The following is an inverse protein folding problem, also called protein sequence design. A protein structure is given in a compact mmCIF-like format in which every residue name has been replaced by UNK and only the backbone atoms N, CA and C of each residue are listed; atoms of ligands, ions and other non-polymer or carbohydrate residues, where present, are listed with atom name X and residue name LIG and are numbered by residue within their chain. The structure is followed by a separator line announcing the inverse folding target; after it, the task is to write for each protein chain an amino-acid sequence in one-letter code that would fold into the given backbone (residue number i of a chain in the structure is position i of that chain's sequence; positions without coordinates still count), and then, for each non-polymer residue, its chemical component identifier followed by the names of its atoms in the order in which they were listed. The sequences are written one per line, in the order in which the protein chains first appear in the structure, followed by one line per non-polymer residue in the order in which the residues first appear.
data_IF_608626469272
#
_entry.id   IF_608626469272
#
_cell.length_a   1.000
_cell.length_b   1.000
_cell.length_c   1.000
_cell.angle_alpha   90.00
_cell.angle_beta   90.00
_cell.angle_gamma   90.00
#
_symmetry.space_group_name_H-M   'P 1'
#
loop_
_entity.id
_entity.type
_entity.pdbx_description
1 polymer ?
#
# COMPACT_ATOMS: atom_id res chain seq x y z
N UNK A 1 -18.39 -10.96 -14.23
CA UNK A 1 -19.15 -10.64 -15.93
C UNK A 1 -20.55 -10.37 -14.75
N UNK A 2 -21.26 -8.40 -14.79
CA UNK A 2 -22.46 -8.66 -14.60
C UNK A 2 -23.22 -8.80 -15.95
N UNK A 3 -24.52 -9.02 -15.90
CA UNK A 3 -25.58 -9.39 -17.14
C UNK A 3 -26.35 -8.60 -16.84
N UNK A 4 -26.54 -7.45 -16.63
CA UNK A 4 -27.79 -6.38 -16.73
C UNK A 4 -28.46 -6.13 -17.40
N UNK A 5 -29.90 -6.22 -17.65
CA UNK A 5 -30.90 -6.11 -18.93
C UNK A 5 -30.51 -4.53 -19.02
N UNK A 6 -30.42 -4.35 -19.98
CA UNK A 6 -30.42 -3.00 -20.70
C UNK A 6 -31.70 -1.83 -20.32
N UNK A 7 -30.94 -1.11 -19.42
CA UNK A 7 -32.00 -0.05 -18.95
C UNK A 7 -31.13 0.88 -18.09
N UNK A 8 -31.64 2.04 -17.35
CA UNK A 8 -31.69 3.10 -16.57
C UNK A 8 -31.04 2.46 -15.18
N UNK A 9 -30.53 1.24 -15.56
CA UNK A 9 -30.78 0.14 -13.85
C UNK A 9 -29.54 0.85 -13.31
N UNK A 10 -28.76 0.41 -12.32
CA UNK A 10 -27.80 0.51 -11.52
C UNK A 10 -27.81 -1.17 -10.93
N UNK A 11 -26.30 -1.75 -11.51
CA UNK A 11 -26.07 -2.73 -10.72
C UNK A 11 -24.63 -2.74 -10.05
N UNK A 12 -24.14 -3.14 -8.43
CA UNK A 12 -23.37 -2.96 -8.26
C UNK A 12 -23.09 -4.16 -8.17
N UNK A 13 -21.51 -4.62 -8.28
CA UNK A 13 -20.85 -5.59 -7.83
C UNK A 13 -19.37 -5.17 -6.98
N UNK A 14 -19.45 -6.00 -5.83
CA UNK A 14 -18.54 -6.08 -4.72
C UNK A 14 -18.16 -7.24 -4.20
N UNK A 15 -17.28 -7.67 -3.27
CA UNK A 15 -16.84 -8.72 -2.85
C UNK A 15 -16.66 -8.46 -1.17
N UNK A 16 -16.82 -9.24 -0.06
CA UNK A 16 -16.40 -9.96 0.87
C UNK A 16 -15.53 -10.96 1.15
N UNK A 17 -14.58 -10.68 1.93
CA UNK A 17 -13.91 -11.89 2.06
C UNK A 17 -13.76 -12.06 3.80
N UNK A 18 -13.66 -13.54 4.14
CA UNK A 18 -13.79 -13.63 6.18
C UNK A 18 -12.38 -13.85 6.08
N UNK A 19 -11.78 -12.79 6.41
CA UNK A 19 -9.69 -13.23 6.18
C UNK A 19 -9.75 -13.51 7.41
N UNK A 20 -10.38 -13.85 8.77
CA UNK A 20 -10.15 -14.58 9.79
C UNK A 20 -11.00 -15.68 9.84
N UNK A 21 -11.36 -16.38 9.28
CA UNK A 21 -11.66 -17.71 8.70
C UNK A 21 -12.94 -18.06 10.01
N UNK A 22 -13.76 -17.27 10.45
CA UNK A 22 -15.08 -17.42 11.11
C UNK A 22 -16.42 -17.64 10.97
N UNK A 23 -16.14 -17.93 9.38
CA UNK A 23 -17.37 -17.59 9.00
C UNK A 23 -18.59 -16.42 8.60
N UNK A 24 -17.84 -15.16 9.44
CA UNK A 24 -18.79 -14.23 9.62
C UNK A 24 -17.68 -12.92 8.31
N UNK A 25 -18.59 -12.71 7.46
CA UNK A 25 -18.05 -11.85 6.35
C UNK A 25 -17.96 -10.16 6.82
N UNK A 26 -18.66 -10.05 8.02
CA UNK A 26 -19.35 -8.77 8.23
C UNK A 26 -17.97 -7.79 9.02
N UNK A 27 -17.15 -8.56 9.71
CA UNK A 27 -16.04 -8.02 10.54
C UNK A 27 -15.36 -8.08 9.80
N UNK A 28 -14.82 -8.47 8.76
CA UNK A 28 -13.48 -8.06 7.81
C UNK A 28 -13.31 -6.59 7.21
N UNK A 29 -14.19 -5.82 7.35
CA UNK A 29 -13.96 -4.46 6.57
C UNK A 29 -14.21 -4.42 4.95
N UNK A 30 -15.45 -4.96 4.97
CA UNK A 30 -15.68 -5.38 3.41
C UNK A 30 -17.04 -4.18 3.71
N UNK A 31 -17.75 -4.42 2.66
CA UNK A 31 -17.48 -4.32 1.12
C UNK A 31 -16.52 -4.11 0.33
N UNK A 32 -15.60 -4.83 -0.32
CA UNK A 32 -15.23 -3.95 -1.31
C UNK A 32 -15.45 -3.70 -2.28
N UNK A 33 -15.67 -2.36 -3.23
CA UNK A 33 -16.68 -1.90 -3.85
C UNK A 33 -16.27 -2.67 -5.35
N UNK A 34 -16.65 -3.55 -6.41
CA UNK A 34 -15.02 -3.72 -7.69
C UNK A 34 -16.02 -2.17 -8.83
N UNK A 35 -17.69 -1.81 -8.67
CA UNK A 35 -17.86 -0.71 -9.26
C UNK A 35 -19.68 -1.15 -9.46
N UNK A 36 -19.94 -0.07 -10.33
CA UNK A 36 -21.34 0.19 -10.60
C UNK A 36 -21.75 0.08 -12.10
N UNK A 37 -22.52 -1.06 -12.69
CA UNK A 37 -22.71 -0.70 -14.28
C UNK A 37 -24.29 -0.63 -14.27
N UNK A 38 -24.47 0.08 -15.59
CA UNK A 38 -26.00 0.29 -16.43
C UNK A 38 -26.20 -0.48 -17.51
N UNK A 39 -24.61 -1.30 -17.91
CA UNK A 39 -24.76 -1.88 -18.98
C UNK A 39 -24.55 -3.54 -18.68
N UNK A 40 -24.75 -4.45 -19.93
CA UNK A 40 -23.97 -5.72 -19.87
C UNK A 40 -22.94 -5.78 -19.78
N UNK A 41 -22.16 -6.99 -19.71
CA UNK A 41 -21.09 -7.26 -19.73
C UNK A 41 -20.05 -6.38 -19.34
N UNK A 42 -20.45 -5.61 -18.37
CA UNK A 42 -19.04 -5.02 -17.39
C UNK A 42 -17.98 -5.55 -16.78
N UNK A 43 -17.06 -5.35 -17.08
CA UNK A 43 -15.63 -5.94 -16.44
C UNK A 43 -14.56 -5.13 -15.80
N UNK A 44 -14.45 -5.35 -14.64
CA UNK A 44 -13.76 -4.21 -13.38
C UNK A 44 -12.44 -5.17 -13.08
N UNK A 45 -11.18 -4.41 -12.44
CA UNK A 45 -10.28 -4.89 -12.08
C UNK A 45 -10.18 -4.00 -10.35
N UNK A 46 -10.15 -4.66 -9.32
CA UNK A 46 -9.81 -4.42 -8.09
C UNK A 46 -8.47 -4.61 -7.50
N UNK A 47 -7.60 -3.78 -7.22
CA UNK A 47 -6.73 -4.37 -6.57
C UNK A 47 -6.80 -5.03 -4.52
N UNK A 48 -6.65 -5.98 -4.45
CA UNK A 48 -7.42 -6.26 -2.74
C UNK A 48 -5.57 -6.48 -1.87
N UNK A 49 -5.51 -5.20 -1.24
CA UNK A 49 -4.12 -5.69 -0.30
C UNK A 49 -5.27 -6.97 0.84
N UNK A 50 -3.98 -8.06 0.75
CA UNK A 50 -4.48 -9.04 1.66
C UNK A 50 -3.70 -8.35 2.95
N UNK A 51 -4.55 -7.89 4.23
CA UNK A 51 -4.27 -7.92 5.35
C UNK A 51 -2.82 -8.98 6.23
N UNK A 52 -2.58 -8.53 6.57
CA UNK A 52 -1.14 -9.26 7.46
C UNK A 52 -1.78 -9.96 8.48
N UNK A 53 -3.02 -9.70 8.81
CA UNK A 53 -3.81 -10.44 10.36
C UNK A 53 -4.67 -11.56 9.58
N UNK A 54 -4.34 -12.21 8.04
CA UNK A 54 -5.41 -12.76 7.18
C UNK A 54 -5.32 -14.45 7.92
N UNK A 55 -5.89 -15.13 7.70
CA UNK A 55 -5.58 -16.33 7.89
C UNK A 55 -4.84 -17.00 6.79
N UNK A 56 -3.85 -17.67 7.69
CA UNK A 56 -3.32 -18.53 6.27
C UNK A 56 -3.75 -20.43 6.12
N UNK A 57 -4.13 -20.10 4.96
CA UNK A 57 -4.97 -21.57 4.29
C UNK A 57 -6.27 -20.77 3.51
N UNK A 58 -6.96 -21.35 3.92
CA UNK A 58 -8.22 -21.82 2.67
C UNK A 58 -9.23 -20.82 3.35
N UNK A 59 -9.60 -19.84 3.03
CA UNK A 59 -10.45 -18.55 3.47
C UNK A 59 -11.80 -18.66 2.64
N UNK A 60 -12.51 -18.31 2.61
CA UNK A 60 -14.08 -17.77 1.89
C UNK A 60 -13.92 -16.67 1.63
N UNK A 61 -14.51 -16.39 0.16
CA UNK A 61 -14.74 -15.54 -0.45
C UNK A 61 -16.02 -15.18 -1.03
N UNK A 62 -16.84 -14.32 -0.93
CA UNK A 62 -18.13 -13.88 -1.26
C UNK A 62 -18.10 -12.86 -2.27
N UNK A 63 -18.68 -12.81 -3.86
CA UNK A 63 -18.91 -12.06 -4.63
C UNK A 63 -20.61 -11.84 -4.59
N UNK A 64 -20.84 -10.40 -4.53
CA UNK A 64 -22.06 -9.70 -4.04
C UNK A 64 -22.20 -9.28 -5.94
N UNK A 65 -23.78 -9.54 -6.61
CA UNK A 65 -24.07 -8.65 -7.84
C UNK A 65 -25.72 -8.27 -7.26
N UNK A 66 -25.62 -6.82 -7.13
CA UNK A 66 -27.43 -6.55 -6.99
C UNK A 66 -27.62 -5.04 -7.30
N UNK A 67 -28.99 -4.49 -7.48
CA UNK A 67 -30.13 -4.13 -7.89
C UNK A 67 -29.85 -2.79 -7.11
N UNK A 68 -29.28 -1.85 -7.68
CA UNK A 68 -29.52 -0.15 -6.73
C UNK A 68 -28.66 0.10 -5.51
N UNK A 69 -28.63 -1.57 -4.81
CA UNK A 69 -27.62 -1.14 -3.20
C UNK A 69 -26.74 -2.03 -3.30
N UNK A 70 -25.87 -1.66 -2.19
CA UNK A 70 -24.88 -3.06 -1.97
C UNK A 70 -25.63 -3.44 -0.54
N UNK A 71 -25.62 -4.88 -0.29
CA UNK A 71 -26.76 -5.51 0.67
C UNK A 71 -25.83 -6.52 1.49
N UNK A 72 -25.97 -6.65 2.78
CA UNK A 72 -25.23 -7.02 3.95
C UNK A 72 -24.82 -8.67 2.77
N UNK A 73 -24.00 -9.39 3.46
CA UNK A 73 -23.22 -10.49 2.84
C UNK A 73 -23.78 -11.52 3.65
N UNK A 74 -25.00 -11.64 4.23
CA UNK A 74 -25.76 -12.58 5.22
C UNK A 74 -27.26 -12.43 5.21
N UNK A 75 -28.07 -11.38 4.23
CA UNK A 75 -28.68 -11.75 3.46
C UNK A 75 -29.71 -12.70 2.49
N UNK A 76 -30.51 -13.24 2.86
CA UNK A 76 -30.89 -14.24 1.99
C UNK A 76 -32.25 -14.20 1.38
N UNK A 77 -33.18 -13.08 2.30
CA UNK A 77 -33.92 -12.41 1.35
C UNK A 77 -34.55 -10.86 1.49
N UNK A 78 -35.21 -10.36 0.72
CA UNK A 78 -36.33 -9.01 0.90
C UNK A 78 -34.91 -7.98 0.10
N UNK A 79 -34.32 -8.75 -0.91
CA UNK A 79 -33.52 -7.47 -2.18
C UNK A 79 -33.63 -8.07 -3.36
N UNK A 80 -33.09 -7.12 -4.28
CA UNK A 80 -32.53 -7.90 -5.87
C UNK A 80 -31.10 -8.16 -5.44
N UNK A 81 -30.60 -9.32 -5.24
CA UNK A 81 -29.18 -9.64 -5.02
C UNK A 81 -28.92 -11.24 -5.26
N UNK A 82 -27.55 -11.32 -5.84
CA UNK A 82 -26.93 -12.83 -6.36
C UNK A 82 -25.99 -12.82 -5.22
N UNK A 83 -25.70 -13.59 -4.79
CA UNK A 83 -24.10 -14.05 -3.69
C UNK A 83 -23.53 -15.18 -4.59
N UNK A 84 -22.56 -15.14 -4.57
CA UNK A 84 -21.73 -16.35 -4.73
C UNK A 84 -20.38 -16.54 -4.16
N UNK A 85 -20.26 -17.83 -3.76
CA UNK A 85 -19.17 -18.25 -3.05
C UNK A 85 -17.88 -19.02 -3.57
N UNK A 86 -16.43 -18.64 -3.09
CA UNK A 86 -15.33 -18.77 -3.87
C UNK A 86 -14.46 -19.03 -2.20
N UNK A 87 -13.35 -20.71 -2.74
CA UNK A 87 -12.69 -20.69 -1.68
C UNK A 87 -11.60 -20.25 -2.55
N UNK A 88 -10.83 -19.08 -1.71
CA UNK A 88 -9.01 -18.54 -2.35
C UNK A 88 -8.18 -19.59 -1.05
N UNK A 89 -7.13 -19.65 -1.57
CA UNK A 89 -5.83 -20.19 -0.79
C UNK A 89 -5.03 -18.87 -0.23
N UNK A 90 -4.95 -18.38 1.10
CA UNK A 90 -3.86 -17.08 1.03
C UNK A 90 -2.33 -18.26 1.85
N UNK A 91 -1.45 -17.92 0.86
CA UNK A 91 0.02 -18.12 1.49
C UNK A 91 0.31 -17.26 2.54
N UNK A 92 1.47 -17.44 3.48
CA UNK A 92 1.88 -16.98 4.41
C UNK A 92 3.38 -16.28 3.49
N UNK A 93 2.81 -14.58 4.31
CA UNK A 93 3.81 -14.47 4.09
C UNK A 93 5.37 -14.68 3.92
N UNK A 94 6.40 -14.87 3.01
CA UNK A 94 7.11 -14.60 3.14
C UNK A 94 8.42 -14.41 4.56
N UNK A 95 9.51 -15.24 4.93
CA UNK A 95 10.26 -14.22 6.16
C UNK A 95 10.93 -12.92 5.80
N UNK A 96 10.96 -12.04 5.98
CA UNK A 96 11.96 -10.61 5.51
C UNK A 96 13.08 -11.44 5.35
N UNK A 97 14.14 -10.78 4.92
CA UNK A 97 15.30 -10.66 4.00
C UNK A 97 15.79 -8.92 4.42
N UNK A 98 16.96 -8.47 4.72
CA UNK A 98 17.63 -7.25 4.97
C UNK A 98 17.80 -7.26 3.69
N UNK A 99 17.53 -5.87 2.61
CA UNK A 99 18.06 -5.56 1.37
C UNK A 99 19.12 -5.88 1.38
N UNK A 100 19.79 -6.62 0.00
CA UNK A 100 21.53 -6.67 0.09
C UNK A 100 22.15 -5.35 -0.59
N UNK A 101 21.05 -4.46 -1.35
CA UNK A 101 21.78 -3.02 -2.71
C UNK A 101 20.96 -2.29 -1.96
N UNK A 102 21.82 -1.37 -2.09
CA UNK A 102 21.11 0.30 -1.91
C UNK A 102 20.83 0.82 -3.06
N UNK A 103 20.31 1.83 -3.15
CA UNK A 103 19.50 2.40 -4.63
C UNK A 103 21.34 3.17 -5.21
N UNK A 104 21.34 3.88 -5.94
CA UNK A 104 22.81 5.03 -6.71
C UNK A 104 21.69 6.01 -6.96
N UNK A 105 22.91 6.79 -7.32
CA UNK A 105 23.36 8.24 -8.33
C UNK A 105 21.54 8.88 -7.84
N UNK A 106 21.65 9.10 -6.98
CA UNK A 106 20.46 10.44 -6.07
C UNK A 106 20.98 11.92 -7.25
N UNK A 107 19.54 12.36 -7.74
CA UNK A 107 19.89 13.84 -8.38
C UNK A 107 18.68 14.50 -7.83
N UNK A 108 19.00 15.74 -7.42
CA UNK A 108 18.15 16.80 -6.88
C UNK A 108 17.72 17.73 -7.74
N UNK A 109 16.29 18.16 -7.68
CA UNK A 109 16.11 19.49 -8.67
C UNK A 109 15.31 20.01 -7.60
N UNK A 110 14.94 21.48 -8.50
CA UNK A 110 13.96 22.98 -8.20
C UNK A 110 12.59 21.59 -7.73
N UNK A 111 11.44 21.50 -6.77
CA UNK A 111 10.17 21.46 -6.80
C UNK A 111 9.71 22.59 -6.44
N UNK A 112 8.35 22.24 -6.42
CA UNK A 112 7.11 23.10 -6.61
C UNK A 112 6.11 23.38 -5.38
N UNK A 113 6.29 24.39 -4.30
CA UNK A 113 6.64 26.03 -5.02
C UNK A 113 8.26 26.20 -5.02
N UNK A 114 8.86 27.08 -6.00
CA UNK A 114 10.20 26.94 -5.62
C UNK A 114 10.95 27.72 -4.72
N UNK A 115 11.85 27.53 -4.23
CA UNK A 115 12.70 27.84 -3.01
C UNK A 115 12.12 27.04 -1.08
N UNK A 116 11.15 26.51 -1.43
CA UNK A 116 10.58 25.72 -0.38
C UNK A 116 10.39 24.19 -0.55
N UNK A 117 10.06 23.53 -1.80
CA UNK A 117 10.68 21.94 -2.10
C UNK A 117 11.40 21.63 -2.82
N UNK A 118 12.20 20.45 -2.92
CA UNK A 118 13.07 19.46 -3.68
C UNK A 118 12.47 18.50 -4.13
N UNK A 119 12.46 18.02 -5.47
CA UNK A 119 12.34 16.79 -6.17
C UNK A 119 14.11 15.54 -6.19
N UNK A 120 13.50 14.79 -5.61
CA UNK A 120 14.61 13.86 -6.25
C UNK A 120 14.20 12.51 -6.26
N UNK A 121 14.97 11.92 -7.39
CA UNK A 121 15.03 10.75 -8.08
C UNK A 121 16.52 10.33 -8.15
N UNK A 122 16.50 8.85 -8.08
CA UNK A 122 17.87 7.76 -7.55
C UNK A 122 17.60 6.60 -8.54
N UNK A 123 18.67 6.26 -8.91
CA UNK A 123 18.59 4.55 -9.57
C UNK A 123 17.79 3.23 -8.75
N UNK A 124 17.16 2.70 -8.98
CA UNK A 124 16.82 1.39 -8.15
C UNK A 124 17.98 0.55 -7.77
N UNK A 125 17.86 0.41 -6.34
CA UNK A 125 18.53 -1.10 -6.11
C UNK A 125 18.66 -1.89 -7.19
N UNK A 126 19.77 -3.02 -7.47
CA UNK A 126 19.49 -4.04 -7.76
C UNK A 126 20.28 -5.32 -7.09
N UNK A 127 19.58 -6.70 -6.24
CA UNK A 127 18.38 -6.74 -6.80
C UNK A 127 17.55 -5.61 -5.75
N UNK A 128 16.22 -5.63 -6.54
CA UNK A 128 15.23 -4.59 -6.04
C UNK A 128 14.69 -5.12 -4.47
N UNK A 129 14.79 -4.13 -3.66
CA UNK A 129 13.88 -4.14 -2.65
C UNK A 129 12.39 -3.75 -2.63
N UNK A 130 11.74 -4.55 -2.07
CA UNK A 130 9.92 -3.92 -1.63
C UNK A 130 9.85 -2.75 -1.71
N UNK A 131 10.90 -1.55 -0.95
CA UNK A 131 10.46 -0.10 -0.58
C UNK A 131 11.73 0.38 -0.34
N UNK A 132 11.82 1.66 -0.01
CA UNK A 132 12.78 2.99 -0.06
C UNK A 132 11.88 3.73 1.30
N UNK A 133 12.95 4.05 1.75
CA UNK A 133 12.77 5.00 3.08
C UNK A 133 13.74 6.22 2.84
N UNK A 134 13.17 7.36 2.75
CA UNK A 134 13.91 8.53 2.35
C UNK A 134 14.17 9.47 3.45
N UNK A 135 15.28 9.37 4.14
CA UNK A 135 15.17 10.63 5.27
C UNK A 135 15.98 11.97 5.14
N UNK A 136 15.89 12.99 5.55
CA UNK A 136 16.50 14.35 5.18
C UNK A 136 17.02 14.82 6.66
N UNK A 137 17.96 15.76 6.28
CA UNK A 137 18.48 16.54 7.81
C UNK A 137 19.40 17.83 7.25
N UNK A 138 19.77 18.57 7.91
CA UNK A 138 20.64 19.57 7.87
C UNK A 138 22.10 19.66 8.44
N UNK A 139 22.55 18.29 9.02
CA UNK A 139 23.67 17.96 9.29
C UNK A 139 24.93 17.04 8.17
N UNK A 140 24.38 16.97 7.41
CA UNK A 140 25.04 15.67 6.50
C UNK A 140 25.39 14.46 7.05
N UNK A 141 25.15 14.36 8.04
CA UNK A 141 25.38 12.35 8.94
C UNK A 141 24.37 11.78 8.36
N UNK A 142 24.68 10.83 8.01
CA UNK A 142 23.20 9.42 8.00
C UNK A 142 22.77 9.36 8.87
N UNK A 143 21.99 9.00 9.46
CA UNK A 143 20.98 8.58 10.30
C UNK A 143 21.58 6.87 10.51
N UNK A 144 22.26 6.03 9.65
CA UNK A 144 22.04 4.57 10.04
C UNK A 144 21.92 4.31 11.31
N UNK A 145 22.39 4.31 12.55
CA UNK A 145 22.20 3.92 13.82
C UNK A 145 20.80 3.97 14.38
N UNK A 146 19.94 4.80 13.56
CA UNK A 146 18.84 5.39 14.36
C UNK A 146 17.57 4.81 13.70
N UNK A 147 17.78 4.37 12.38
CA UNK A 147 16.88 3.41 11.80
C UNK A 147 17.25 2.02 12.13
N UNK A 148 15.59 1.38 12.94
CA UNK A 148 15.85 0.03 13.49
C UNK A 148 14.91 -0.59 12.80
N UNK A 149 14.96 -1.99 12.52
CA UNK A 149 14.02 -3.21 11.89
C UNK A 149 13.29 -3.67 12.99
N UNK A 150 11.93 -3.56 12.65
CA UNK A 150 10.45 -3.66 12.64
C UNK A 150 9.69 -2.23 13.56
N UNK A 151 10.68 -1.28 12.75
CA UNK A 151 10.00 0.09 13.35
C UNK A 151 9.16 0.51 11.94
N UNK A 152 8.44 0.99 11.88
CA UNK A 152 7.71 1.78 10.59
C UNK A 152 7.70 3.14 10.92
N UNK A 153 8.18 3.29 9.73
CA UNK A 153 8.42 5.15 9.79
C UNK A 153 7.35 5.37 9.29
N UNK A 154 6.44 6.96 9.70
CA UNK A 154 5.47 7.50 9.08
C UNK A 154 6.34 8.60 8.10
N UNK A 155 5.75 9.18 6.81
CA UNK A 155 6.07 10.66 6.23
C UNK A 155 5.89 11.40 7.15
N UNK A 156 6.85 12.27 7.43
CA UNK A 156 6.97 13.48 8.34
C UNK A 156 7.32 13.59 9.92
N UNK A 157 7.41 12.04 10.05
CA UNK A 157 7.59 11.80 11.64
C UNK A 157 9.55 12.26 11.71
N UNK A 158 10.05 11.96 12.76
CA UNK A 158 11.25 11.85 13.10
C UNK A 158 12.17 10.71 13.64
N UNK A 159 13.18 10.85 13.09
CA UNK A 159 13.95 9.56 13.52
C UNK A 159 15.42 10.41 13.86
N UNK A 160 14.94 10.20 15.32
CA UNK A 160 15.85 10.83 16.45
C UNK A 160 15.98 11.97 16.76
N UNK A 161 16.91 13.16 16.44
CA UNK A 161 16.42 14.69 16.49
C UNK A 161 17.61 14.98 15.42
N UNK A 162 16.89 15.76 14.43
CA UNK A 162 17.17 16.81 13.96
C UNK A 162 17.15 15.94 12.02
N UNK A 163 16.72 14.55 12.07
CA UNK A 163 15.96 13.77 10.92
C UNK A 163 14.76 13.53 10.69
N UNK A 164 14.09 13.89 9.44
CA UNK A 164 13.01 13.56 9.32
C UNK A 164 12.70 13.20 7.92
N UNK A 165 11.99 12.06 8.06
CA UNK A 165 11.03 11.19 6.88
C UNK A 165 10.60 11.97 5.85
N UNK A 166 11.10 11.85 4.77
CA UNK A 166 10.21 12.33 3.44
C UNK A 166 9.50 11.94 2.70
N UNK A 167 9.98 10.34 2.43
CA UNK A 167 9.13 9.37 1.88
C UNK A 167 8.89 8.09 2.46
N UNK A 168 8.15 7.07 1.69
CA UNK A 168 7.85 5.72 2.53
C UNK A 168 7.28 4.94 1.31
N UNK A 169 8.10 4.40 0.00
CA UNK A 169 7.48 3.68 -0.93
C UNK A 169 8.08 2.99 -1.49
N UNK A 170 7.25 2.34 -2.98
CA UNK A 170 7.85 1.24 -4.37
C UNK A 170 8.59 2.49 -4.95
N UNK A 171 8.26 3.97 -4.90
CA UNK A 171 8.67 4.47 -6.22
C UNK A 171 10.44 4.78 -5.82
N UNK A 172 10.96 5.33 -7.00
CA UNK A 172 12.33 5.97 -7.19
C UNK A 172 12.59 7.64 -7.62
N UNK A 173 11.11 7.99 -6.83
CA UNK A 173 11.06 9.54 -6.80
C UNK A 173 10.39 10.19 -5.59
N UNK A 174 10.90 11.14 -5.10
CA UNK A 174 9.94 11.89 -3.79
C UNK A 174 10.03 13.24 -4.24
N UNK A 175 9.31 14.50 -3.46
CA UNK A 175 9.22 15.50 -3.19
C UNK A 175 9.01 15.68 -1.63
N UNK A 176 10.01 16.60 -1.36
CA UNK A 176 10.41 17.54 0.29
C UNK A 176 9.49 18.68 -0.06
N UNK A 177 9.21 18.96 0.87
CA UNK A 177 8.19 20.17 0.97
C UNK A 177 8.41 20.82 1.90
N UNK A 178 8.41 22.07 2.37
CA UNK A 178 8.04 22.90 3.38
C UNK A 178 9.68 23.15 3.96
N UNK A 179 10.23 23.28 3.12
CA UNK A 179 12.09 23.58 2.78
C UNK A 179 11.95 25.15 3.70
N UNK A 180 13.17 25.08 4.34
CA UNK A 180 13.77 26.86 4.34
C UNK A 180 14.57 26.88 3.40
N UNK A 181 14.31 28.58 2.63
CA UNK A 181 15.09 29.03 2.05
C UNK A 181 16.41 29.39 2.46
N UNK A 182 17.74 29.13 1.91
CA UNK A 182 19.19 29.34 2.25
C UNK A 182 19.61 28.06 3.11
N UNK A 183 18.91 27.35 3.27
CA UNK A 183 19.18 26.07 4.15
C UNK A 183 19.68 24.86 3.14
N UNK A 184 20.85 24.49 3.94
CA UNK A 184 21.59 23.12 2.54
C UNK A 184 20.63 21.84 3.72
N UNK A 185 20.20 20.87 2.81
CA UNK A 185 19.59 19.61 3.31
C UNK A 185 20.15 18.81 2.56
N UNK A 186 20.56 17.61 3.12
CA UNK A 186 21.05 16.17 2.81
C UNK A 186 19.52 15.02 2.51
N UNK A 187 19.65 14.41 1.89
CA UNK A 187 19.18 13.39 1.52
C UNK A 187 19.94 11.72 1.91
N UNK A 188 18.98 11.19 2.33
CA UNK A 188 19.76 9.90 2.46
C UNK A 188 18.48 8.41 1.99
N UNK A 189 18.78 7.46 1.40
CA UNK A 189 18.07 6.65 0.63
C UNK A 189 18.28 5.05 1.29
N UNK A 190 17.59 4.66 1.83
CA UNK A 190 17.39 3.45 2.49
C UNK A 190 16.74 2.41 1.78
N UNK A 191 17.44 1.32 0.80
CA UNK A 191 16.25 0.02 0.75
C UNK A 191 16.23 -1.01 2.13
N UNK A 192 14.73 -0.74 1.57
CA UNK A 192 13.85 -1.81 2.78
C UNK A 192 12.81 -2.83 2.50
N UNK A 193 12.48 -3.86 3.07
CA UNK A 193 11.63 -5.39 2.92
C UNK A 193 10.83 -5.17 3.87
N UNK A 194 9.75 -4.56 3.75
CA UNK A 194 8.06 -4.44 4.58
C UNK A 194 7.25 -5.38 4.50
N UNK A 195 6.87 -6.10 3.48
CA UNK A 195 5.83 -6.67 2.89
C UNK A 195 5.77 -8.09 3.06
N UNK A 196 6.57 -8.46 4.44
CA UNK A 196 6.96 -10.01 4.88
C UNK A 196 6.87 -9.86 6.54
N UNK A 197 7.02 -11.47 7.08
CA UNK A 197 7.08 -11.82 8.11
C UNK A 197 8.13 -10.86 8.81
N UNK A 198 8.05 -10.67 9.94
CA UNK A 198 9.41 -10.26 10.44
C UNK A 198 9.79 -8.34 10.18
N UNK A 199 9.51 -8.00 9.22
CA UNK A 199 9.64 -6.81 8.58
C UNK A 199 9.37 -5.34 9.64
N UNK A 200 9.80 -4.20 9.26
CA UNK A 200 10.30 -4.22 7.86
C UNK A 200 11.54 -4.17 8.56
N UNK A 201 13.19 -4.56 8.02
CA UNK A 201 14.06 -4.69 7.74
C UNK A 201 14.90 -3.71 7.05
N UNK A 202 15.87 -3.30 7.48
CA UNK A 202 16.44 -2.07 6.18
C UNK A 202 17.65 -2.27 6.17
N UNK A 203 18.03 -2.14 5.15
CA UNK A 203 19.57 -1.74 4.78
C UNK A 203 20.37 -0.62 5.04
N UNK A 204 21.00 -0.38 6.39
CA UNK A 204 21.15 0.89 7.18
C UNK A 204 22.28 1.55 6.24
N UNK A 205 23.16 0.81 5.46
CA UNK A 205 24.42 1.33 4.35
C UNK A 205 23.68 2.37 3.18
N UNK A 206 23.76 3.87 3.93
CA UNK A 206 22.92 4.64 3.04
C UNK A 206 23.53 5.18 2.02
N UNK A 207 22.83 5.25 1.15
CA UNK A 207 23.35 5.88 -0.19
C UNK A 207 23.09 7.73 -0.33
#
# INVERSE_FOLDING_TARGET
TSTGAGGTNTFYQYVYFDWNNNGNFADDGGPYTIGSYTTNNATSNLNILIPVTAYVGTIRMRVGNSFNAIYNPCMTSGGNFQFEDYSINISAAPVCTEPTAQPTTLILSAGTPSGTALNGTFTAASPAPQNYLVVMNTTGTAPTGLIMDGTTYAIGSSIGVGNTVVDTDTNTTFVATGLNPSTTYYFFVYSMNALCTGGPLYNTNAT
#
